data_IF_242488546042
#
_entry.id   IF_242488546042
#
_cell.length_a   1.000
_cell.length_b   1.000
_cell.length_c   1.000
_cell.angle_alpha   90.00
_cell.angle_beta   90.00
_cell.angle_gamma   90.00
#
_symmetry.space_group_name_H-M   'P 1'
#
loop_
_entity.id
_entity.type
_entity.pdbx_description
1 polymer ?
#
# COMPACT_ATOMS: atom_id res chain seq x y z
N UNK A 1 -39.92 3.89 41.09
CA UNK A 1 -41.24 2.97 40.83
C UNK A 1 -40.85 1.78 39.91
N UNK A 2 -40.50 0.47 39.92
CA UNK A 2 -40.80 -0.68 38.81
C UNK A 2 -40.79 -0.50 37.45
N UNK A 3 -40.01 -1.33 36.78
CA UNK A 3 -39.33 -2.69 37.11
C UNK A 3 -38.58 -3.16 35.99
N UNK A 4 -37.79 -4.25 35.88
CA UNK A 4 -37.47 -5.14 35.94
C UNK A 4 -37.75 -5.77 34.39
N UNK A 5 -37.39 -6.51 33.48
CA UNK A 5 -37.30 -7.32 32.87
C UNK A 5 -36.12 -7.95 32.39
N UNK A 6 -36.01 -8.82 32.72
CA UNK A 6 -34.13 -9.38 32.40
C UNK A 6 -35.17 -10.42 31.77
N UNK A 7 -34.46 -11.00 30.36
CA UNK A 7 -34.97 -12.31 29.81
C UNK A 7 -33.53 -12.42 28.94
N UNK A 8 -32.71 -13.69 29.79
CA UNK A 8 -31.76 -14.18 29.18
C UNK A 8 -32.28 -15.81 28.50
N UNK A 9 -31.80 -15.98 27.36
CA UNK A 9 -32.19 -17.03 26.64
C UNK A 9 -31.24 -17.24 25.77
N UNK A 10 -30.61 -18.64 26.33
CA UNK A 10 -29.30 -19.28 26.02
C UNK A 10 -29.74 -20.29 24.56
N UNK A 11 -28.82 -20.76 24.23
CA UNK A 11 -28.74 -21.55 23.01
C UNK A 11 -28.36 -21.27 21.58
N UNK A 12 -27.31 -22.25 20.95
CA UNK A 12 -26.97 -23.36 21.10
C UNK A 12 -25.93 -23.70 20.10
N UNK A 13 -25.19 -24.30 20.85
CA UNK A 13 -23.73 -24.84 20.37
C UNK A 13 -23.90 -25.02 18.93
N UNK A 14 -23.68 -25.14 17.79
CA UNK A 14 -23.54 -25.55 16.43
C UNK A 14 -22.29 -26.05 15.47
N UNK A 15 -21.44 -27.02 16.36
CA UNK A 15 -20.44 -27.53 16.12
C UNK A 15 -20.30 -28.14 14.55
N UNK A 16 -20.09 -28.02 13.36
CA UNK A 16 -20.23 -28.30 11.81
C UNK A 16 -18.53 -28.76 12.00
N UNK A 17 -18.09 -30.36 12.21
CA UNK A 17 -17.29 -30.81 11.74
C UNK A 17 -16.42 -31.02 10.55
N UNK A 18 -15.55 -30.07 10.43
CA UNK A 18 -14.74 -30.01 9.14
C UNK A 18 -13.63 -31.10 9.00
N UNK A 19 -14.11 -31.98 8.17
CA UNK A 19 -13.31 -32.98 7.67
C UNK A 19 -12.87 -32.70 7.06
N UNK A 20 -10.91 -33.48 7.38
CA UNK A 20 -10.04 -33.37 6.79
C UNK A 20 -9.95 -34.27 5.66
N UNK A 21 -10.01 -34.08 4.69
CA UNK A 21 -9.42 -34.45 3.10
C UNK A 21 -7.93 -34.74 2.82
N UNK A 22 -7.50 -35.63 3.66
CA UNK A 22 -5.80 -36.28 3.28
C UNK A 22 -5.58 -36.62 2.27
N UNK A 23 -5.29 -35.82 1.28
CA UNK A 23 -4.79 -36.32 -0.05
C UNK A 23 -3.06 -36.53 0.30
N UNK A 24 -2.45 -37.27 0.13
CA UNK A 24 -1.16 -38.23 -0.06
C UNK A 24 -0.76 -37.45 -1.19
N UNK A 25 -0.55 -37.02 -1.40
CA UNK A 25 1.15 -36.10 -1.84
C UNK A 25 2.75 -37.35 -2.13
N UNK A 26 2.46 -38.03 -3.21
CA UNK A 26 3.32 -39.06 -3.88
C UNK A 26 4.56 -38.29 -3.63
N UNK A 27 5.80 -39.30 -3.51
CA UNK A 27 6.46 -38.72 -3.54
C UNK A 27 7.38 -39.11 -4.24
N UNK A 28 8.07 -38.55 -5.24
CA UNK A 28 8.88 -38.50 -6.52
C UNK A 28 10.27 -38.13 -6.30
N UNK A 29 10.97 -39.20 -6.47
CA UNK A 29 12.22 -39.71 -6.59
C UNK A 29 13.08 -38.31 -6.95
N UNK A 30 14.64 -38.49 -6.74
CA UNK A 30 15.32 -37.48 -7.22
C UNK A 30 16.47 -38.26 -8.37
N UNK A 31 15.63 -37.87 -9.57
CA UNK A 31 17.03 -37.87 -10.72
C UNK A 31 17.78 -36.99 -10.55
N UNK A 32 19.00 -37.51 -10.52
CA UNK A 32 20.32 -37.35 -10.88
C UNK A 32 20.40 -37.17 -12.55
N UNK A 33 21.25 -35.56 -13.12
CA UNK A 33 21.77 -35.80 -14.56
C UNK A 33 23.11 -34.95 -14.20
N UNK A 34 23.77 -34.78 -14.01
CA UNK A 34 24.87 -34.24 -14.52
C UNK A 34 25.58 -34.40 -15.82
N UNK A 35 25.66 -33.06 -16.10
CA UNK A 35 26.19 -33.13 -17.77
C UNK A 35 26.93 -31.90 -17.44
N UNK A 36 28.07 -31.90 -17.71
CA UNK A 36 29.14 -31.19 -18.65
C UNK A 36 28.60 -30.46 -19.85
N UNK A 37 28.52 -29.03 -19.77
CA UNK A 37 28.81 -28.24 -20.98
C UNK A 37 29.62 -27.43 -21.01
N UNK A 38 30.26 -27.84 -22.41
CA UNK A 38 31.40 -27.09 -23.06
C UNK A 38 31.94 -25.12 -22.95
N UNK A 39 32.79 -24.94 -22.41
CA UNK A 39 33.10 -23.69 -22.82
C UNK A 39 33.02 -23.29 -24.39
N UNK A 40 32.38 -22.38 -25.02
CA UNK A 40 32.41 -21.60 -25.95
C UNK A 40 33.59 -20.72 -25.97
N UNK A 41 34.80 -20.62 -26.78
CA UNK A 41 35.13 -19.62 -26.36
C UNK A 41 35.30 -18.64 -27.63
N UNK A 42 35.17 -17.47 -27.37
CA UNK A 42 34.87 -16.26 -28.56
C UNK A 42 36.35 -15.91 -28.67
N UNK A 43 36.32 -16.03 -30.09
CA UNK A 43 37.45 -15.50 -30.66
C UNK A 43 37.44 -14.33 -31.30
N UNK A 44 38.24 -13.36 -30.77
CA UNK A 44 38.68 -11.75 -30.92
C UNK A 44 38.76 -11.80 -32.47
N UNK A 45 38.25 -11.24 -32.87
CA UNK A 45 38.30 -10.92 -34.98
C UNK A 45 38.85 -9.36 -35.09
N UNK A 46 40.57 -8.90 -34.17
CA UNK A 46 40.76 -7.69 -34.72
C UNK A 46 40.54 -7.30 -36.38
N UNK A 47 39.71 -6.71 -36.77
CA UNK A 47 39.94 -6.09 -38.04
C UNK A 47 40.27 -4.17 -37.88
N UNK A 48 41.77 -4.56 -38.24
CA UNK A 48 42.42 -3.04 -38.62
C UNK A 48 41.74 -2.57 -39.74
N UNK A 49 41.31 -1.23 -39.68
CA UNK A 49 41.31 -0.55 -41.01
C UNK A 49 41.10 0.81 -41.00
N UNK A 50 41.40 2.12 -41.13
CA UNK A 50 41.16 3.03 -41.66
C UNK A 50 41.15 4.35 -40.43
N UNK A 51 42.16 5.00 -40.87
CA UNK A 51 42.64 6.67 -40.32
C UNK A 51 41.67 7.61 -41.27
N UNK A 52 40.55 7.80 -41.37
CA UNK A 52 39.38 8.43 -41.68
C UNK A 52 39.74 9.91 -41.14
N UNK A 53 40.00 11.43 -41.65
CA UNK A 53 39.51 12.37 -41.23
C UNK A 53 39.01 12.82 -40.38
N UNK A 54 39.73 13.52 -39.30
CA UNK A 54 39.13 14.82 -37.81
C UNK A 54 38.53 16.01 -38.82
N UNK A 55 36.90 15.31 -39.05
CA UNK A 55 35.89 16.75 -38.78
C UNK A 55 35.36 17.14 -37.27
N UNK A 56 36.41 18.05 -37.46
CA UNK A 56 35.71 19.37 -36.56
C UNK A 56 34.55 19.58 -37.06
N UNK A 57 33.60 19.90 -35.49
CA UNK A 57 32.39 19.94 -35.42
C UNK A 57 31.52 18.85 -35.15
N UNK A 58 31.58 17.94 -34.31
CA UNK A 58 30.65 17.09 -33.38
C UNK A 58 30.59 17.78 -31.96
N UNK A 59 29.85 19.15 -31.90
CA UNK A 59 29.55 19.65 -30.55
C UNK A 59 28.38 18.42 -29.89
N UNK A 60 28.98 17.29 -29.64
CA UNK A 60 28.15 16.52 -28.92
C UNK A 60 27.21 17.38 -27.89
N UNK A 61 26.61 17.94 -28.18
CA UNK A 61 25.47 18.06 -27.40
C UNK A 61 24.86 16.80 -26.39
N UNK A 62 25.03 17.11 -25.36
CA UNK A 62 25.01 16.07 -24.18
C UNK A 62 23.62 16.30 -23.59
N UNK A 63 22.80 15.24 -24.60
CA UNK A 63 21.69 15.14 -25.06
C UNK A 63 20.65 14.69 -23.18
N UNK A 64 20.71 15.94 -22.38
CA UNK A 64 20.28 15.40 -21.17
C UNK A 64 19.58 14.21 -20.54
N UNK A 65 19.44 12.95 -20.83
CA UNK A 65 18.85 12.33 -20.67
C UNK A 65 17.72 12.77 -19.87
N UNK A 66 16.66 12.34 -19.94
CA UNK A 66 14.78 13.00 -19.62
C UNK A 66 14.43 12.12 -19.14
N UNK A 67 15.18 10.53 -19.04
CA UNK A 67 14.92 9.73 -18.08
C UNK A 67 15.24 10.17 -16.70
N UNK A 68 14.06 10.95 -15.86
CA UNK A 68 13.67 10.53 -14.68
C UNK A 68 13.36 9.47 -14.16
N UNK A 69 14.20 9.30 -13.30
CA UNK A 69 14.39 8.11 -12.29
C UNK A 69 12.92 8.22 -11.44
N UNK A 70 12.23 7.50 -11.65
CA UNK A 70 11.04 7.48 -10.62
C UNK A 70 11.70 6.35 -9.42
N UNK A 71 11.47 6.85 -8.26
CA UNK A 71 12.29 5.95 -7.35
C UNK A 71 11.00 5.81 -6.48
N UNK A 72 10.77 4.51 -5.70
CA UNK A 72 9.98 4.39 -4.65
C UNK A 72 10.44 4.72 -3.23
N UNK A 73 9.88 5.47 -2.67
CA UNK A 73 9.79 5.87 -1.12
C UNK A 73 10.04 4.51 0.03
N UNK A 74 11.15 5.09 -0.29
CA UNK A 74 11.74 3.53 0.84
C UNK A 74 11.22 3.68 2.22
N UNK A 75 11.67 2.56 3.21
CA UNK A 75 10.85 2.54 4.55
C UNK A 75 10.67 3.83 5.13
N UNK A 76 11.87 4.84 5.78
CA UNK A 76 11.57 5.53 6.43
C UNK A 76 10.99 6.80 5.68
N UNK A 77 11.39 6.99 4.39
CA UNK A 77 10.48 8.23 3.84
C UNK A 77 8.77 8.34 3.79
N UNK A 78 8.74 6.83 3.16
CA UNK A 78 7.24 6.04 3.23
C UNK A 78 6.61 6.51 4.51
N UNK A 79 7.05 6.43 5.91
CA UNK A 79 6.36 6.03 6.83
C UNK A 79 6.78 7.57 7.22
N UNK A 80 7.40 8.77 6.74
CA UNK A 80 7.34 9.74 7.21
C UNK A 80 6.37 10.31 6.46
N UNK A 81 6.11 9.90 5.14
CA UNK A 81 4.76 10.64 4.21
C UNK A 81 3.60 10.55 5.14
N UNK A 82 3.56 9.01 5.35
CA UNK A 82 1.98 8.58 5.41
C UNK A 82 1.97 9.40 7.17
N UNK A 83 2.76 9.48 7.93
CA UNK A 83 2.70 10.07 9.19
C UNK A 83 1.97 11.75 9.01
N UNK A 84 3.07 12.20 8.17
CA UNK A 84 2.32 13.58 7.48
C UNK A 84 1.35 13.46 7.41
N UNK A 85 0.76 12.84 5.76
CA UNK A 85 -0.59 12.81 5.28
C UNK A 85 -1.69 12.33 6.44
N UNK A 86 -1.11 11.68 6.88
CA UNK A 86 -2.30 10.99 7.95
C UNK A 86 -2.45 12.13 9.34
N UNK A 87 -1.20 12.69 9.97
CA UNK A 87 -1.55 13.68 10.99
C UNK A 87 -1.76 12.11 11.94
N UNK A 88 -0.55 11.16 12.01
CA UNK A 88 -0.74 10.31 12.94
C UNK A 88 0.90 10.44 13.49
N UNK A 89 1.40 10.26 14.39
CA UNK A 89 2.43 9.79 15.26
C UNK A 89 2.99 8.67 14.39
N UNK A 90 4.20 8.70 13.58
CA UNK A 90 4.89 7.41 13.11
C UNK A 90 4.71 6.53 13.91
N UNK A 91 4.41 5.98 15.18
CA UNK A 91 4.19 4.96 15.84
C UNK A 91 2.65 4.07 15.54
N UNK A 92 1.61 5.30 15.57
CA UNK A 92 0.29 5.06 15.39
C UNK A 92 0.02 4.91 14.26
N UNK A 93 1.10 5.11 12.48
CA UNK A 93 0.63 4.80 11.44
C UNK A 93 0.07 3.39 10.99
N UNK A 94 0.95 2.59 11.57
CA UNK A 94 0.58 1.26 11.72
C UNK A 94 1.32 0.29 12.79
N UNK A 95 0.12 -0.75 13.12
CA UNK A 95 0.58 -1.84 14.45
C UNK A 95 0.27 -3.40 13.69
N UNK A 96 0.98 -4.36 13.97
CA UNK A 96 0.72 -5.65 13.53
C UNK A 96 0.37 -6.17 15.24
N UNK A 97 -0.99 -6.84 15.48
CA UNK A 97 -1.33 -7.37 16.70
C UNK A 97 -1.53 -6.18 18.01
N UNK A 98 -1.87 -5.36 17.63
CA UNK A 98 -1.68 -4.24 18.51
C UNK A 98 -0.27 -4.13 19.21
N UNK A 99 1.03 -4.77 18.51
CA UNK A 99 2.36 -4.60 19.12
C UNK A 99 3.64 -4.21 18.64
N UNK A 100 3.48 -4.92 17.28
CA UNK A 100 4.44 -4.72 15.99
C UNK A 100 4.44 -3.35 15.06
N UNK A 101 5.44 -3.18 15.10
CA UNK A 101 5.15 -1.54 14.30
C UNK A 101 5.71 -2.53 12.81
N UNK A 102 4.37 -2.14 12.22
CA UNK A 102 4.75 -2.76 10.82
C UNK A 102 5.92 -2.04 10.06
N UNK A 103 6.45 -0.91 9.94
CA UNK A 103 7.20 -0.22 9.43
C UNK A 103 8.66 -0.43 9.62
N UNK A 104 8.64 -0.72 10.56
CA UNK A 104 10.27 -0.92 11.22
C UNK A 104 10.66 -2.20 11.63
N UNK A 105 9.72 -2.84 12.42
CA UNK A 105 9.76 -4.01 12.53
C UNK A 105 9.57 -5.39 11.84
N UNK A 106 8.21 -5.29 11.04
CA UNK A 106 7.16 -5.93 10.63
C UNK A 106 7.94 -6.38 8.71
N UNK A 107 7.87 -5.18 8.79
CA UNK A 107 8.07 -4.92 7.21
C UNK A 107 9.73 -3.98 6.03
N UNK A 108 10.22 -4.05 7.43
CA UNK A 108 11.80 -3.04 7.17
C UNK A 108 12.30 -3.63 6.18
N UNK A 109 12.37 -4.80 5.73
CA UNK A 109 13.01 -5.05 4.58
C UNK A 109 12.03 -4.72 3.16
N UNK A 110 11.25 -5.70 3.53
CA UNK A 110 10.41 -5.27 1.92
C UNK A 110 9.80 -3.88 1.52
N UNK A 111 10.03 -2.85 3.01
CA UNK A 111 9.80 -1.70 2.42
C UNK A 111 11.20 -0.65 1.89
N UNK A 112 12.32 -1.97 1.36
CA UNK A 112 13.81 -1.40 1.62
C UNK A 112 14.41 -0.47 2.84
N UNK A 113 14.37 -1.28 3.80
CA UNK A 113 14.85 -0.86 4.82
C UNK A 113 16.58 -1.45 5.17
N UNK A 114 17.05 -1.33 6.29
CA UNK A 114 17.97 -2.69 6.64
C UNK A 114 18.00 -3.22 7.99
N UNK A 115 18.69 -4.71 8.09
CA UNK A 115 18.81 -5.31 9.19
C UNK A 115 20.29 -5.83 9.06
N UNK A 116 20.99 -5.33 9.82
CA UNK A 116 22.34 -5.74 9.86
C UNK A 116 23.11 -6.46 10.75
N UNK A 117 22.71 -6.47 11.96
CA UNK A 117 22.21 -7.48 13.38
C UNK A 117 21.54 -8.89 12.80
N UNK A 118 21.11 -9.41 12.42
CA UNK A 118 19.97 -10.47 12.19
C UNK A 118 20.33 -11.45 10.65
N UNK A 119 19.87 -10.21 9.60
CA UNK A 119 20.25 -10.50 8.33
C UNK A 119 21.84 -10.36 7.71
N UNK A 120 22.41 -9.57 8.37
CA UNK A 120 23.85 -8.82 7.67
C UNK A 120 23.07 -7.74 6.78
N UNK A 121 22.15 -7.16 6.66
CA UNK A 121 22.31 -6.29 5.68
C UNK A 121 22.49 -4.77 5.92
N UNK A 122 23.48 -4.25 5.80
CA UNK A 122 24.20 -3.13 5.97
C UNK A 122 23.73 -2.14 5.06
N UNK A 123 22.64 -2.35 3.90
CA UNK A 123 22.74 -1.49 3.12
C UNK A 123 21.11 -1.76 2.22
N UNK A 124 20.35 -0.73 1.73
CA UNK A 124 18.81 -0.96 1.01
C UNK A 124 19.08 -1.69 -0.05
N UNK A 125 18.65 -2.72 -0.45
CA UNK A 125 18.26 -3.19 -1.47
C UNK A 125 18.33 -2.38 -3.03
N UNK A 126 19.02 -2.48 -3.81
CA UNK A 126 18.80 -1.73 -5.39
C UNK A 126 17.38 -1.72 -5.30
N UNK A 127 16.58 -2.96 -5.49
CA UNK A 127 15.98 -3.27 -6.18
C UNK A 127 14.73 -3.68 -5.20
N UNK A 128 13.30 -3.41 -5.02
CA UNK A 128 11.95 -3.97 -4.55
C UNK A 128 12.07 -4.82 -4.62
N UNK A 129 11.61 -5.84 -3.03
CA UNK A 129 11.09 -7.40 -2.97
C UNK A 129 9.77 -7.65 -3.88
N UNK A 130 9.66 -8.85 -4.09
CA UNK A 130 8.04 -9.04 -4.28
C UNK A 130 7.25 -8.68 -3.47
N UNK A 131 7.60 -9.00 -2.18
CA UNK A 131 6.44 -9.08 -0.98
C UNK A 131 5.98 -7.09 -0.67
N UNK A 132 6.89 -6.20 -1.62
CA UNK A 132 7.14 -4.88 -1.24
C UNK A 132 5.74 -4.10 -1.59
N UNK A 133 4.84 -4.62 -2.56
CA UNK A 133 3.54 -4.37 -2.45
C UNK A 133 2.53 -4.83 -1.78
N UNK A 134 2.51 -5.71 -1.27
CA UNK A 134 1.86 -6.61 -0.13
C UNK A 134 2.31 -5.59 1.19
N UNK A 135 3.21 -5.16 1.39
CA UNK A 135 4.06 -4.41 2.22
C UNK A 135 3.55 -3.18 2.82
N UNK A 136 3.72 -2.17 1.58
CA UNK A 136 2.70 -0.96 1.28
C UNK A 136 1.20 -0.65 1.26
N UNK A 137 0.49 -2.20 1.27
CA UNK A 137 -0.40 -1.91 1.06
C UNK A 137 -1.26 -2.29 3.03
N UNK A 138 -0.24 -3.23 3.20
CA UNK A 138 -0.89 -3.52 4.87
C UNK A 138 -0.88 -2.05 5.41
N UNK A 139 0.48 -1.21 5.43
CA UNK A 139 0.81 0.09 6.17
C UNK A 139 -0.41 1.07 5.36
N UNK A 140 -0.55 1.06 4.37
CA UNK A 140 -1.61 2.19 3.66
C UNK A 140 -3.00 1.36 4.55
N UNK A 141 -3.68 0.34 4.38
CA UNK A 141 -4.67 0.18 5.37
C UNK A 141 -4.81 0.14 6.31
N UNK A 142 -4.38 -0.06 7.33
CA UNK A 142 -4.13 0.40 8.53
C UNK A 142 -3.46 1.90 8.77
N UNK A 143 -2.95 2.61 8.43
CA UNK A 143 -2.86 3.98 8.79
C UNK A 143 -4.33 4.44 8.20
N UNK A 144 -5.07 4.51 7.19
CA UNK A 144 -6.13 4.84 6.46
C UNK A 144 -7.07 4.28 7.94
N UNK A 145 -7.15 3.10 8.32
CA UNK A 145 -8.07 3.04 8.92
C UNK A 145 -7.90 3.80 10.25
N UNK A 146 -6.76 3.74 11.14
CA UNK A 146 -6.49 4.45 12.27
C UNK A 146 -6.94 5.91 12.48
N UNK A 147 -6.44 6.62 10.91
CA UNK A 147 -7.30 8.08 10.57
C UNK A 147 -8.82 8.45 10.22
N UNK A 148 -9.02 7.25 9.54
CA UNK A 148 -10.82 7.54 9.56
C UNK A 148 -11.46 7.08 10.92
N UNK A 149 -11.06 6.07 11.91
CA UNK A 149 -11.76 5.57 13.29
C UNK A 149 -11.25 6.87 14.12
N UNK A 150 -10.48 7.65 13.93
CA UNK A 150 -9.80 8.24 15.15
C UNK A 150 -11.24 9.99 14.40
N UNK A 151 -11.08 10.45 13.10
CA UNK A 151 -11.70 11.24 12.14
C UNK A 151 -13.30 11.23 12.69
N UNK A 152 -13.98 9.95 13.00
CA UNK A 152 -15.74 9.60 13.25
C UNK A 152 -15.69 9.88 14.44
N UNK A 153 -14.63 9.68 15.07
CA UNK A 153 -14.90 9.25 16.72
C UNK A 153 -14.75 10.90 17.01
N UNK A 154 -13.83 11.59 17.04
CA UNK A 154 -13.54 13.35 17.00
C UNK A 154 -13.90 13.98 15.69
N UNK A 155 -15.26 13.80 15.40
CA UNK A 155 -15.10 14.92 13.98
C UNK A 155 -15.36 16.58 13.89
N UNK A 156 -15.04 17.28 14.59
CA UNK A 156 -14.82 18.33 15.34
C UNK A 156 -13.28 18.35 15.21
N UNK A 157 -12.63 17.24 15.41
CA UNK A 157 -10.92 17.51 15.16
C UNK A 157 -10.55 16.64 13.92
N UNK A 158 -11.02 16.64 12.83
CA UNK A 158 -11.24 15.55 12.02
C UNK A 158 -10.44 15.69 11.12
N UNK A 159 -9.35 15.55 10.71
CA UNK A 159 -8.12 16.00 9.70
C UNK A 159 -8.72 15.81 8.23
N UNK A 160 -9.14 14.68 8.00
CA UNK A 160 -9.89 14.49 6.71
C UNK A 160 -10.79 14.43 6.08
N UNK A 161 -11.48 13.25 6.76
CA UNK A 161 -12.72 13.31 6.69
C UNK A 161 -14.44 14.27 7.75
N UNK A 162 -13.20 15.80 7.91
CA UNK A 162 -14.03 16.32 8.08
C UNK A 162 -15.08 16.94 7.77
N UNK A 163 -16.55 16.97 8.31
CA UNK A 163 -17.31 17.27 8.35
C UNK A 163 -18.32 16.06 7.34
N UNK A 164 -17.59 14.75 7.34
CA UNK A 164 -18.18 13.69 6.93
C UNK A 164 -19.59 13.45 7.73
N UNK A 165 -20.50 13.50 7.28
CA UNK A 165 -22.00 12.50 7.96
C UNK A 165 -22.15 11.34 7.62
N UNK A 166 -22.40 10.76 8.27
CA UNK A 166 -23.03 9.11 8.49
C UNK A 166 -24.34 9.48 9.32
N UNK A 167 -25.39 8.65 8.67
CA UNK A 167 -26.71 8.28 9.30
C UNK A 167 -26.71 7.16 10.54
N UNK A 168 -27.93 6.62 11.02
CA UNK A 168 -27.57 5.76 12.21
C UNK A 168 -27.03 4.67 11.99
N UNK A 169 -27.21 4.08 10.63
CA UNK A 169 -26.60 3.03 10.21
C UNK A 169 -25.48 2.89 9.24
N UNK A 170 -24.32 4.04 9.61
CA UNK A 170 -23.33 4.20 9.66
C UNK A 170 -23.45 4.22 7.87
N UNK A 171 -23.99 4.93 7.26
CA UNK A 171 -24.22 4.67 5.86
C UNK A 171 -23.60 6.24 5.53
N UNK A 172 -23.46 6.62 4.17
CA UNK A 172 -23.39 8.53 3.93
C UNK A 172 -24.66 8.49 4.28
N UNK A 173 -24.94 10.11 4.21
CA UNK A 173 -26.17 10.64 4.75
C UNK A 173 -26.52 11.19 3.40
N UNK A 174 -25.86 11.60 2.89
CA UNK A 174 -26.05 12.49 1.68
C UNK A 174 -24.58 11.83 0.54
N UNK A 175 -24.58 10.84 -0.01
CA UNK A 175 -24.04 10.46 -1.32
C UNK A 175 -23.38 11.96 -2.54
N UNK A 176 -24.04 13.02 -1.92
CA UNK A 176 -24.09 14.06 -3.17
C UNK A 176 -23.39 15.09 -1.98
N UNK A 177 -23.39 14.84 -0.75
CA UNK A 177 -22.71 15.91 0.15
C UNK A 177 -21.39 16.56 -0.53
N UNK A 178 -21.20 17.91 -0.42
CA UNK A 178 -20.10 18.66 -0.40
C UNK A 178 -18.87 18.11 0.05
N UNK A 179 -19.29 18.24 0.89
CA UNK A 179 -17.67 17.76 2.53
C UNK A 179 -17.25 16.21 1.93
N UNK A 180 -18.20 15.39 0.87
CA UNK A 180 -17.55 14.33 0.39
C UNK A 180 -15.85 14.29 -0.53
N UNK A 181 -16.75 15.41 -1.36
CA UNK A 181 -15.64 16.38 -2.49
C UNK A 181 -14.39 16.86 -1.77
N UNK A 182 -14.84 17.52 -0.55
CA UNK A 182 -13.39 17.81 0.15
C UNK A 182 -12.89 16.84 0.86
N UNK A 183 -13.04 16.26 0.83
CA UNK A 183 -12.37 14.91 1.82
C UNK A 183 -11.62 14.36 1.08
N UNK A 184 -12.44 14.20 -0.45
CA UNK A 184 -11.09 13.43 -1.90
C UNK A 184 -10.37 14.45 -1.94
N UNK A 185 -10.35 15.74 -2.11
CA UNK A 185 -9.49 16.62 -2.30
C UNK A 185 -8.56 16.99 -1.13
N UNK A 186 -8.94 16.48 0.06
CA UNK A 186 -7.88 16.95 1.06
C UNK A 186 -6.77 15.14 1.14
N UNK A 187 -7.69 14.18 1.02
CA UNK A 187 -6.72 12.74 0.34
C UNK A 187 -5.66 13.02 -0.42
N UNK A 188 -5.96 13.61 -1.83
CA UNK A 188 -5.24 14.28 -2.73
C UNK A 188 -3.89 15.25 -2.86
N UNK A 189 -4.61 16.32 -2.07
CA UNK A 189 -3.45 17.31 -1.43
C UNK A 189 -2.79 16.61 -0.35
N UNK A 190 -2.91 15.66 0.48
CA UNK A 190 -2.18 14.98 1.94
C UNK A 190 -0.99 14.69 1.05
N UNK A 191 -1.39 13.10 0.31
CA UNK A 191 -0.96 12.25 -0.13
C UNK A 191 0.12 12.68 -1.58
N UNK A 192 -0.75 13.21 -2.88
CA UNK A 192 0.00 13.76 -4.09
C UNK A 192 0.29 14.86 -4.14
N UNK A 193 -0.05 15.69 -3.45
CA UNK A 193 0.03 16.80 -3.16
C UNK A 193 -0.30 18.05 -4.40
N UNK A 194 -1.47 17.43 -5.11
CA UNK A 194 -2.21 18.14 -5.98
C UNK A 194 -3.54 18.23 -5.77
N UNK A 195 -4.72 18.82 -6.54
CA UNK A 195 -5.83 18.42 -6.82
C UNK A 195 -6.66 17.19 -7.24
N UNK A 196 -7.41 16.24 -7.16
CA UNK A 196 -7.96 15.44 -7.41
C UNK A 196 -8.49 15.97 -9.17
N UNK A 197 -8.33 15.38 -10.11
CA UNK A 197 -9.12 15.14 -11.38
C UNK A 197 -10.68 15.13 -11.32
N UNK A 198 -11.36 15.44 -12.33
CA UNK A 198 -13.11 14.84 -12.43
C UNK A 198 -13.38 13.69 -12.10
N UNK A 199 -12.60 12.92 -13.04
CA UNK A 199 -12.48 11.53 -13.27
C UNK A 199 -12.07 10.83 -11.78
N UNK A 200 -10.83 11.38 -11.20
CA UNK A 200 -10.47 10.41 -9.81
C UNK A 200 -11.65 10.53 -9.01
N UNK A 201 -12.11 12.02 -8.71
CA UNK A 201 -12.84 12.02 -8.03
C UNK A 201 -14.55 11.36 -8.07
N UNK A 202 -14.89 11.36 -9.54
CA UNK A 202 -15.88 10.22 -9.65
C UNK A 202 -15.73 8.83 -9.51
N UNK A 203 -14.61 8.05 -9.54
CA UNK A 203 -14.21 7.01 -9.48
C UNK A 203 -13.78 6.70 -7.81
N UNK A 204 -13.42 7.40 -6.88
CA UNK A 204 -13.89 7.67 -5.53
C UNK A 204 -15.21 7.13 -5.34
N UNK A 205 -16.22 8.62 -6.07
CA UNK A 205 -17.41 8.51 -5.25
C UNK A 205 -17.95 6.96 -5.89
N UNK A 206 -18.03 6.78 -6.82
CA UNK A 206 -17.93 5.50 -7.50
C UNK A 206 -17.77 3.87 -6.72
N UNK A 207 -16.81 3.98 -6.32
CA UNK A 207 -16.57 3.21 -4.88
C UNK A 207 -17.41 3.02 -3.82
N UNK A 208 -18.02 4.27 -3.45
CA UNK A 208 -19.46 3.37 -2.83
C UNK A 208 -20.81 2.80 -3.47
N UNK A 209 -21.04 2.49 -4.77
CA UNK A 209 -21.93 1.88 -4.63
C UNK A 209 -21.21 0.08 -4.92
N UNK A 210 -20.25 0.01 -5.11
CA UNK A 210 -19.64 -1.27 -5.19
C UNK A 210 -19.72 -1.95 -4.04
N UNK A 211 -19.59 -1.51 -3.05
CA UNK A 211 -19.16 -1.45 -1.29
C UNK A 211 -20.65 -3.32 -1.43
N UNK A 212 -20.48 -3.96 -0.43
CA UNK A 212 -20.67 -5.05 -0.07
C UNK A 212 -22.46 -4.78 0.39
N UNK A 213 -23.74 -5.16 0.00
CA UNK A 213 -24.64 -4.52 0.28
C UNK A 213 -25.28 -4.82 2.26
N UNK A 214 -24.14 -6.12 2.77
CA UNK A 214 -24.48 -6.69 3.89
C UNK A 214 -23.33 -5.99 4.30
N UNK A 215 -22.82 -4.71 4.19
CA UNK A 215 -21.72 -4.26 5.17
C UNK A 215 -22.20 -3.08 6.14
N UNK A 216 -21.63 -3.57 7.30
CA UNK A 216 -22.20 -3.00 8.42
C UNK A 216 -22.14 -1.54 8.52
N UNK A 217 -21.14 -1.23 8.27
CA UNK A 217 -20.80 0.68 8.31
C UNK A 217 -20.28 0.97 6.98
N UNK A 218 -20.90 0.81 5.83
CA UNK A 218 -20.48 1.04 4.70
C UNK A 218 -19.84 2.70 4.17
N UNK A 219 -20.35 3.91 4.85
CA UNK A 219 -19.70 5.02 5.16
C UNK A 219 -18.43 5.09 5.61
N UNK A 220 -18.16 4.17 6.61
CA UNK A 220 -16.62 4.00 7.34
C UNK A 220 -15.73 2.82 6.26
N UNK A 221 -16.19 2.32 6.33
CA UNK A 221 -15.78 1.60 4.96
C UNK A 221 -14.97 1.83 3.62
N UNK A 222 -16.16 2.89 2.78
CA UNK A 222 -15.75 3.86 2.41
C UNK A 222 -14.59 4.28 2.67
N UNK A 223 -14.70 5.16 3.26
CA UNK A 223 -13.78 6.21 4.31
C UNK A 223 -12.27 5.46 3.72
N UNK A 224 -12.11 4.51 4.23
CA UNK A 224 -10.46 3.42 4.18
C UNK A 224 -10.53 3.52 3.01
N UNK A 225 -11.44 2.63 2.58
CA UNK A 225 -10.86 2.21 0.76
C UNK A 225 -10.43 3.55 -0.27
N UNK A 226 -11.31 4.78 0.17
CA UNK A 226 -10.94 5.90 -0.64
C UNK A 226 -9.27 6.11 -0.33
N UNK A 227 -9.35 6.74 0.97
CA UNK A 227 -8.04 6.61 1.70
C UNK A 227 -6.75 5.66 1.26
N UNK A 228 -7.03 4.45 1.24
CA UNK A 228 -6.09 3.49 0.55
C UNK A 228 -5.81 3.94 -0.97
N UNK A 229 -6.89 3.80 -1.68
CA UNK A 229 -6.93 3.70 -2.96
C UNK A 229 -5.60 4.79 -3.47
N UNK A 230 -5.87 6.51 -2.84
CA UNK A 230 -5.55 7.59 -2.70
C UNK A 230 -3.71 7.07 -2.63
N UNK A 231 -3.61 6.60 -1.15
CA UNK A 231 -2.01 6.24 -0.60
C UNK A 231 -1.43 5.22 -1.26
N UNK A 232 -1.74 4.46 -2.01
CA UNK A 232 -1.31 3.24 -2.85
C UNK A 232 -1.30 3.67 -4.25
N UNK A 233 -1.63 4.72 -4.74
CA UNK A 233 -1.52 5.22 -5.95
C UNK A 233 0.56 5.21 -6.20
N UNK A 234 0.45 5.22 -7.59
CA UNK A 234 1.54 5.18 -8.29
C UNK A 234 2.77 7.12 -7.56
N UNK A 235 1.71 7.78 -8.04
CA UNK A 235 2.00 9.33 -7.60
C UNK A 235 2.48 9.36 -5.57
N UNK A 236 1.54 8.32 -5.15
CA UNK A 236 2.14 8.59 -3.35
C UNK A 236 3.32 8.16 -3.64
N UNK A 237 3.70 6.65 -4.00
CA UNK A 237 4.16 5.70 -3.61
C UNK A 237 6.06 5.98 -4.17
N UNK A 238 6.34 7.18 -5.50
CA UNK A 238 6.94 7.21 -6.49
C UNK A 238 7.31 8.34 -6.04
N UNK A 239 8.79 9.30 -6.39
CA UNK A 239 8.93 10.90 -6.36
C UNK A 239 10.01 10.36 -7.22
#
# INVERSE_FOLDING_TARGET
MFRELILVTALGAALAACSRDSSTLDAGAPGADAGPGADAASTDAASGGDAGAVGEDASTALTESTKRRVQFKRQRRLLADFAAALELAPTEVCKELDRYDCVTEVHAIPLGGVEPYQLGLYSPPEVTSKSTPIAVERVALVGCRNRVDLDLATPDDAVVWKGLRLDADGKLADPAQPELDAAITALYERFVQREPTADERAALRALYAELPSDEPRPGRAWAILACFAVATGVESLFY
#
